data_IF_903998914423
#
_entry.id   IF_903998914423
#
_cell.length_a   1.000
_cell.length_b   1.000
_cell.length_c   1.000
_cell.angle_alpha   90.00
_cell.angle_beta   90.00
_cell.angle_gamma   90.00
#
_symmetry.space_group_name_H-M   'P 1'
#
loop_
_entity.id
_entity.type
_entity.pdbx_description
1 polymer ?
#
# COMPACT_ATOMS: atom_id res chain seq x y z
N UNK A 1 -32.75 38.69 -28.12
CA UNK A 1 -32.56 37.61 -26.85
C UNK A 1 -31.56 36.45 -27.78
N UNK A 2 -30.23 36.30 -27.29
CA UNK A 2 -29.51 35.50 -27.96
C UNK A 2 -28.77 34.88 -27.18
N UNK A 3 -28.63 33.85 -26.66
CA UNK A 3 -28.15 33.31 -25.44
C UNK A 3 -26.61 32.41 -26.43
N UNK A 4 -25.78 32.57 -25.61
CA UNK A 4 -24.14 32.39 -26.36
C UNK A 4 -23.98 31.20 -24.83
N UNK A 5 -23.75 30.05 -25.62
CA UNK A 5 -23.06 28.54 -24.60
C UNK A 5 -21.63 28.80 -24.64
N UNK A 6 -20.90 29.24 -23.95
CA UNK A 6 -19.15 29.53 -23.59
C UNK A 6 -18.66 28.40 -22.54
N UNK A 7 -17.98 27.32 -22.82
CA UNK A 7 -17.60 26.29 -22.04
C UNK A 7 -16.71 26.43 -21.16
N UNK A 8 -16.73 26.15 -19.76
CA UNK A 8 -16.05 25.64 -18.70
C UNK A 8 -14.68 25.54 -19.12
N UNK A 9 -13.77 26.41 -18.69
CA UNK A 9 -12.35 26.14 -18.59
C UNK A 9 -12.36 25.11 -17.42
N UNK A 10 -11.49 24.15 -17.40
CA UNK A 10 -11.16 23.53 -15.98
C UNK A 10 -9.69 23.84 -16.04
N UNK A 11 -9.45 24.33 -14.87
CA UNK A 11 -8.09 24.63 -14.27
C UNK A 11 -7.15 23.18 -13.97
N UNK A 12 -6.05 23.25 -14.52
CA UNK A 12 -5.68 21.68 -13.90
C UNK A 12 -4.55 22.34 -13.25
N UNK A 13 -4.65 22.25 -11.42
CA UNK A 13 -3.46 22.36 -10.48
C UNK A 13 -2.51 21.06 -10.69
N UNK A 14 -1.40 21.68 -10.96
CA UNK A 14 -0.28 21.25 -11.04
C UNK A 14 0.28 20.50 -9.75
N UNK A 15 0.18 19.13 -9.23
CA UNK A 15 1.05 18.56 -8.01
C UNK A 15 2.62 18.61 -8.58
N UNK A 16 3.52 19.21 -8.16
CA UNK A 16 4.75 19.67 -8.07
C UNK A 16 5.36 18.19 -7.57
N UNK A 17 5.50 17.20 -8.00
CA UNK A 17 6.58 15.90 -7.39
C UNK A 17 7.60 16.23 -8.17
N UNK A 18 9.00 16.04 -7.16
CA UNK A 18 10.33 16.49 -7.92
C UNK A 18 10.79 15.05 -8.30
N UNK A 19 10.18 15.13 -9.83
CA UNK A 19 10.82 14.24 -10.37
C UNK A 19 12.42 14.03 -10.61
N UNK A 20 13.29 13.43 -10.57
CA UNK A 20 14.50 13.29 -10.38
C UNK A 20 14.53 13.37 -12.13
N UNK A 21 15.35 14.32 -12.59
CA UNK A 21 16.00 14.76 -14.17
C UNK A 21 16.63 13.53 -14.58
N UNK A 22 16.03 12.38 -15.50
CA UNK A 22 17.46 11.63 -16.38
C UNK A 22 18.04 12.49 -16.74
N UNK A 23 19.57 12.56 -16.68
CA UNK A 23 20.37 13.13 -17.67
C UNK A 23 20.11 12.50 -18.99
N UNK A 24 20.16 12.96 -20.24
CA UNK A 24 20.03 11.64 -21.54
C UNK A 24 21.80 11.25 -21.57
N UNK A 25 21.62 9.87 -21.49
CA UNK A 25 23.22 9.36 -22.02
C UNK A 25 23.93 9.34 -23.25
N UNK A 26 24.57 9.87 -23.34
CA UNK A 26 25.59 10.84 -24.15
C UNK A 26 26.10 9.16 -25.13
N UNK A 27 25.72 8.91 -26.26
CA UNK A 27 25.59 7.74 -27.06
C UNK A 27 27.05 6.83 -27.19
N UNK A 28 27.64 6.24 -25.93
CA UNK A 28 29.05 5.78 -26.63
C UNK A 28 29.02 4.72 -27.18
N UNK A 29 29.33 4.87 -28.69
CA UNK A 29 29.38 3.58 -30.03
C UNK A 29 30.26 2.40 -29.54
N UNK A 30 29.20 1.43 -29.30
CA UNK A 30 30.44 0.41 -29.49
C UNK A 30 30.06 -0.74 -27.84
N UNK A 31 29.73 -1.60 -28.57
CA UNK A 31 29.73 -3.05 -27.87
C UNK A 31 29.40 -3.05 -25.67
N UNK A 32 27.64 -3.41 -26.21
CA UNK A 32 27.23 -4.46 -24.89
C UNK A 32 25.47 -3.61 -24.85
N UNK A 33 24.80 -4.64 -24.81
CA UNK A 33 23.22 -4.60 -25.07
C UNK A 33 23.55 -4.72 -23.45
N UNK A 34 23.51 -3.39 -22.56
CA UNK A 34 23.34 -3.15 -21.58
C UNK A 34 21.82 -3.78 -20.90
N UNK A 35 21.48 -4.16 -20.51
CA UNK A 35 20.11 -4.89 -19.96
C UNK A 35 19.70 -3.73 -19.08
N UNK A 36 19.26 -3.14 -18.67
CA UNK A 36 19.05 -2.06 -17.80
C UNK A 36 17.57 -2.46 -16.88
N UNK A 37 18.38 -2.96 -16.08
CA UNK A 37 17.45 -2.90 -14.88
C UNK A 37 16.82 -2.34 -14.40
N UNK A 38 15.78 -2.51 -13.73
CA UNK A 38 15.37 -1.59 -12.70
C UNK A 38 15.26 -1.40 -11.42
N UNK A 39 16.35 -0.93 -10.69
CA UNK A 39 16.49 -0.71 -9.65
C UNK A 39 15.92 -0.08 -8.43
N UNK A 40 15.33 -0.62 -7.16
CA UNK A 40 14.56 0.20 -6.52
C UNK A 40 15.19 0.36 -5.32
N UNK A 41 15.97 1.52 -4.69
CA UNK A 41 16.19 1.80 -3.51
C UNK A 41 15.42 2.07 -2.18
N UNK A 42 14.88 1.10 -1.32
CA UNK A 42 14.14 1.66 -0.59
C UNK A 42 14.41 2.99 0.45
N UNK A 43 13.50 3.84 0.88
CA UNK A 43 14.04 5.06 1.34
C UNK A 43 13.17 4.62 2.91
N UNK A 44 13.63 4.91 3.91
CA UNK A 44 13.14 5.10 5.49
C UNK A 44 11.69 4.88 5.28
N UNK A 45 10.95 5.93 4.40
CA UNK A 45 9.74 5.99 4.90
C UNK A 45 8.92 4.62 3.57
N UNK A 46 9.73 4.15 2.50
CA UNK A 46 9.14 2.91 2.60
C UNK A 46 8.93 1.80 3.22
N UNK A 47 9.92 1.47 4.12
CA UNK A 47 10.20 0.34 4.96
C UNK A 47 9.24 0.86 6.18
N UNK A 48 8.78 1.69 6.70
CA UNK A 48 7.71 2.47 7.45
C UNK A 48 6.31 1.85 7.32
N UNK A 49 6.05 2.41 5.56
CA UNK A 49 5.07 1.89 4.82
C UNK A 49 4.87 0.45 4.82
N UNK A 50 5.11 -0.32 4.58
CA UNK A 50 5.79 -1.78 4.22
C UNK A 50 5.20 -2.19 5.52
N UNK A 51 5.89 -1.78 6.67
CA UNK A 51 5.59 -2.34 7.97
C UNK A 51 4.46 -2.36 9.05
N UNK A 52 3.60 -1.41 8.06
CA UNK A 52 2.27 -1.29 8.58
C UNK A 52 1.19 -2.20 7.76
N UNK A 53 1.54 -3.45 6.84
CA UNK A 53 0.23 -3.79 6.43
C UNK A 53 1.11 -5.19 6.11
N UNK A 54 0.34 -6.03 6.16
CA UNK A 54 0.43 -7.57 5.43
C UNK A 54 -0.69 -8.08 5.03
N UNK A 55 -0.58 -8.93 3.45
CA UNK A 55 -1.51 -9.66 3.17
C UNK A 55 -1.61 -11.06 3.60
N UNK A 56 -2.96 -11.42 4.15
CA UNK A 56 -3.58 -12.41 5.03
C UNK A 56 -4.32 -13.21 3.88
N UNK A 57 -4.81 -13.84 4.30
CA UNK A 57 -5.50 -14.68 3.88
C UNK A 57 -6.78 -15.44 5.08
N UNK A 58 -8.00 -15.81 4.49
CA UNK A 58 -9.27 -16.04 5.39
C UNK A 58 -9.32 -16.37 5.36
N UNK A 59 -9.46 -18.00 6.72
CA UNK A 59 -9.52 -19.66 6.42
C UNK A 59 -10.87 -19.51 6.30
N UNK A 60 -11.12 -21.56 6.07
CA UNK A 60 -12.81 -21.63 6.08
C UNK A 60 -13.67 -20.36 5.30
N UNK A 61 -13.53 -19.94 4.33
CA UNK A 61 -14.56 -19.16 3.87
C UNK A 61 -15.22 -18.28 4.51
N UNK A 62 -14.65 -17.65 5.82
CA UNK A 62 -15.40 -16.46 6.05
C UNK A 62 -15.54 -15.19 5.84
N UNK A 63 -16.99 -14.36 5.83
CA UNK A 63 -17.12 -13.61 5.13
C UNK A 63 -16.36 -12.11 5.85
N UNK A 64 -15.54 -11.27 5.33
CA UNK A 64 -14.90 -10.66 6.01
C UNK A 64 -15.61 -9.73 6.91
N UNK A 65 -16.40 -8.95 6.59
CA UNK A 65 -17.17 -8.60 7.86
C UNK A 65 -17.70 -9.57 8.90
N UNK A 66 -17.60 -10.34 8.98
CA UNK A 66 -17.62 -11.50 10.35
C UNK A 66 -16.21 -11.15 10.97
N UNK A 67 -15.09 -11.20 9.92
CA UNK A 67 -13.68 -11.50 10.72
C UNK A 67 -13.22 -10.38 11.50
N UNK A 68 -13.64 -9.11 10.37
CA UNK A 68 -13.63 -7.74 11.16
C UNK A 68 -14.18 -7.91 12.49
N UNK A 69 -15.28 -8.27 12.39
CA UNK A 69 -15.90 -7.82 13.97
C UNK A 69 -15.37 -8.85 14.63
N UNK A 70 -14.89 -9.85 14.34
CA UNK A 70 -14.20 -10.67 15.82
C UNK A 70 -12.89 -10.35 16.39
N UNK A 71 -12.08 -9.47 14.99
CA UNK A 71 -10.93 -9.24 15.51
C UNK A 71 -11.15 -7.57 16.47
N UNK A 72 -12.05 -6.84 16.53
CA UNK A 72 -12.36 -5.78 16.96
C UNK A 72 -12.71 -6.39 18.62
N UNK A 73 -13.44 -7.31 18.79
CA UNK A 73 -14.22 -8.21 19.43
C UNK A 73 -12.67 -9.13 20.71
N UNK A 74 -12.17 -9.37 19.90
CA UNK A 74 -10.94 -9.42 20.63
C UNK A 74 -9.63 -8.00 20.72
N UNK A 75 -10.13 -6.90 20.53
CA UNK A 75 -9.76 -5.66 21.63
C UNK A 75 -8.63 -5.50 20.33
N UNK A 76 -8.45 -5.73 19.51
CA UNK A 76 -7.69 -5.43 18.00
C UNK A 76 -8.30 -3.97 17.49
N UNK A 77 -8.62 -2.67 18.20
CA UNK A 77 -9.13 -1.31 17.60
C UNK A 77 -8.22 -0.71 16.61
N UNK A 78 -6.97 -1.07 16.62
CA UNK A 78 -6.11 -0.36 15.73
C UNK A 78 -5.80 -0.94 13.99
N UNK A 79 -6.83 -2.28 14.07
CA UNK A 79 -6.11 -3.25 13.36
C UNK A 79 -7.13 -2.91 12.00
N UNK A 80 -6.83 -2.73 11.12
CA UNK A 80 -8.15 -2.58 9.49
C UNK A 80 -8.03 -3.55 8.46
N UNK A 81 -9.08 -4.31 8.30
CA UNK A 81 -9.11 -5.53 6.99
C UNK A 81 -9.85 -5.02 6.03
N UNK A 82 -8.93 -4.98 5.01
CA UNK A 82 -9.20 -4.00 3.35
C UNK A 82 -9.02 -5.25 2.72
N UNK A 83 -10.62 -5.35 2.25
CA UNK A 83 -10.72 -6.60 1.47
C UNK A 83 -10.12 -6.26 -0.19
N UNK A 84 -9.21 -7.29 -0.72
CA UNK A 84 -8.41 -7.56 -2.01
C UNK A 84 -9.18 -8.15 -2.68
N UNK A 85 -9.96 -8.65 -2.31
CA UNK A 85 -10.91 -9.82 -3.14
C UNK A 85 -10.86 -11.02 -2.86
N UNK A 86 -12.47 -11.97 -3.10
CA UNK A 86 -11.99 -13.41 -2.77
C UNK A 86 -12.02 -13.50 -1.07
N UNK A 87 -10.93 -14.78 -1.07
CA UNK A 87 -10.45 -14.70 0.52
C UNK A 87 -9.21 -13.60 0.99
N UNK A 88 -8.65 -13.00 -0.29
CA UNK A 88 -7.55 -11.78 0.24
C UNK A 88 -7.55 -10.54 0.92
N UNK A 89 -7.00 -10.51 2.27
CA UNK A 89 -6.94 -8.99 2.48
C UNK A 89 -6.08 -8.70 3.12
N UNK A 90 -5.65 -7.15 2.95
CA UNK A 90 -4.79 -6.23 3.65
C UNK A 90 -5.18 -6.20 4.81
N UNK A 91 -4.39 -6.70 5.91
CA UNK A 91 -4.74 -5.74 7.22
C UNK A 91 -3.21 -4.70 7.47
N UNK A 92 -4.00 -3.88 8.43
CA UNK A 92 -3.35 -2.69 8.27
C UNK A 92 -3.61 -1.67 9.99
N UNK A 93 -2.37 -1.78 10.10
CA UNK A 93 -2.56 -0.59 11.57
C UNK A 93 -2.54 0.90 11.50
N UNK A 94 -3.50 0.77 12.20
CA UNK A 94 -3.40 2.33 12.08
C UNK A 94 -2.94 3.49 13.17
N UNK A 95 -2.10 2.29 13.66
CA UNK A 95 -1.22 2.95 14.70
C UNK A 95 0.17 2.88 13.85
N UNK A 96 1.56 3.39 14.21
CA UNK A 96 2.66 3.17 13.46
C UNK A 96 3.24 1.96 14.18
N UNK A 97 2.29 1.28 14.74
CA UNK A 97 2.76 -0.10 15.54
C UNK A 97 3.30 -1.34 13.42
N UNK A 98 4.03 -2.29 13.72
CA UNK A 98 4.67 -3.03 12.52
C UNK A 98 3.51 -3.89 13.14
N UNK A 99 2.85 -4.54 12.32
CA UNK A 99 2.00 -5.28 12.34
C UNK A 99 2.09 -6.71 12.77
N UNK A 100 3.24 -7.14 11.76
CA UNK A 100 4.05 -8.67 12.07
C UNK A 100 4.36 -8.33 13.78
N UNK A 101 4.41 -7.46 13.97
CA UNK A 101 5.06 -7.54 15.77
C UNK A 101 3.57 -7.44 16.59
N UNK A 102 2.23 -7.00 15.95
CA UNK A 102 0.97 -7.23 16.59
C UNK A 102 0.49 -8.57 16.98
N UNK A 103 0.94 -9.13 15.25
CA UNK A 103 0.57 -10.87 15.19
C UNK A 103 1.42 -11.49 15.74
N UNK A 104 2.54 -11.46 15.80
CA UNK A 104 3.35 -12.36 16.60
C UNK A 104 3.47 -12.43 18.05
N UNK A 105 3.19 -11.30 18.89
CA UNK A 105 2.50 -11.16 19.80
C UNK A 105 1.02 -12.25 20.75
N UNK A 106 -0.09 -11.98 19.56
CA UNK A 106 -0.71 -12.73 19.34
C UNK A 106 -0.99 -14.02 19.43
N UNK A 107 0.15 -14.59 18.49
CA UNK A 107 0.58 -15.77 17.86
C UNK A 107 1.39 -16.37 19.16
N UNK A 108 1.89 -15.66 20.03
CA UNK A 108 2.76 -16.15 21.44
C UNK A 108 1.27 -15.88 22.36
N UNK A 109 0.95 -14.96 22.59
CA UNK A 109 -0.24 -14.93 23.70
C UNK A 109 -1.29 -16.69 23.74
N UNK A 110 -1.51 -17.01 22.44
CA UNK A 110 -2.24 -17.62 22.17
C UNK A 110 -1.77 -19.50 22.30
N UNK A 111 -0.36 -19.60 22.32
CA UNK A 111 0.16 -20.37 22.22
C UNK A 111 0.65 -20.63 23.85
N UNK A 112 0.39 -20.09 24.71
CA UNK A 112 0.42 -20.34 26.18
C UNK A 112 -0.96 -20.58 26.65
N UNK A 113 -2.09 -20.28 25.70
CA UNK A 113 -3.28 -20.99 26.20
C UNK A 113 -3.91 -22.55 25.54
#
# INVERSE_FOLDING_TARGET
VEVRVGGKKREKVGLEGEGVALKPLEVLKGTQRAKLVRTYTLHTDDQTWAAQGVVATIINGEAVPLVQQRVVYAGFNNLDIIPLGADKVFVRSLTTEDVMAIIDGAAQFFHHF
#
